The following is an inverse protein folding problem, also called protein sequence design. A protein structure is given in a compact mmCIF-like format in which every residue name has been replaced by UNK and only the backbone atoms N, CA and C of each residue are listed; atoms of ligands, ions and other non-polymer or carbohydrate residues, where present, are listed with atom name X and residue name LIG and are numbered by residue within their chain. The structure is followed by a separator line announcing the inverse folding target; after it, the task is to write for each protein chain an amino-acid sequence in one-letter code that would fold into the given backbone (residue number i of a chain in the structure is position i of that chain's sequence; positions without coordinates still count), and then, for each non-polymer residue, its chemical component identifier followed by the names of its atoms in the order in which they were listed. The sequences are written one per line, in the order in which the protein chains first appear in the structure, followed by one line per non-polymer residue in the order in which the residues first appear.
data_IF_857178718141
#
_entry.id   IF_857178718141
#
_cell.length_a   1.000
_cell.length_b   1.000
_cell.length_c   1.000
_cell.angle_alpha   90.00
_cell.angle_beta   90.00
_cell.angle_gamma   90.00
#
_symmetry.space_group_name_H-M   'P 1'
#
loop_
_entity.id
_entity.type
_entity.pdbx_description
1 polymer ?
#
# COMPACT_ATOMS: atom_id res chain seq x y z
N UNK A 1 -32.15 26.75 0.30
CA UNK A 1 -31.36 25.63 0.28
C UNK A 1 -32.10 24.78 -0.47
N UNK A 2 -33.37 24.42 -0.91
CA UNK A 2 -33.68 23.51 -1.66
C UNK A 2 -33.32 23.86 -2.97
N UNK A 3 -33.93 24.75 -3.56
CA UNK A 3 -33.72 25.56 -5.17
C UNK A 3 -32.40 25.27 -5.28
N UNK A 4 -30.82 25.54 -4.67
CA UNK A 4 -30.31 25.36 -4.81
C UNK A 4 -29.26 23.56 -5.22
N UNK A 5 -30.56 22.56 -4.39
CA UNK A 5 -30.52 21.27 -4.62
C UNK A 5 -30.93 20.92 -5.98
N UNK A 6 -31.65 21.79 -6.32
CA UNK A 6 -32.64 21.36 -7.89
C UNK A 6 -31.94 21.92 -8.64
N UNK A 7 -31.06 23.42 -8.76
CA UNK A 7 -30.27 23.42 -9.57
C UNK A 7 -28.59 22.52 -10.10
N UNK A 8 -28.83 22.21 -8.34
CA UNK A 8 -27.14 21.10 -8.63
C UNK A 8 -27.38 19.88 -9.42
N UNK A 9 -28.99 19.49 -8.92
CA UNK A 9 -29.57 18.25 -9.56
C UNK A 9 -29.58 18.43 -11.26
N UNK A 10 -29.95 19.84 -11.88
CA UNK A 10 -30.33 20.34 -13.25
C UNK A 10 -29.02 19.91 -13.80
N UNK A 11 -27.79 20.44 -13.16
CA UNK A 11 -26.60 20.48 -13.94
C UNK A 11 -25.77 18.78 -14.10
N UNK A 12 -26.35 18.64 -13.01
CA UNK A 12 -25.78 17.14 -13.15
C UNK A 12 -26.06 16.20 -14.42
N UNK A 13 -27.65 16.51 -14.58
CA UNK A 13 -28.60 16.07 -15.85
C UNK A 13 -27.44 16.56 -17.19
N UNK A 14 -26.98 17.16 -16.95
CA UNK A 14 -27.55 18.69 -18.14
C UNK A 14 -25.36 17.98 -18.14
N UNK A 15 -24.83 17.95 -17.20
CA UNK A 15 -23.03 16.75 -18.24
C UNK A 15 -23.80 15.80 -18.40
N UNK A 16 -24.35 14.80 -17.64
CA UNK A 16 -24.74 13.55 -18.08
C UNK A 16 -25.24 13.45 -19.80
N UNK A 17 -25.90 14.57 -20.25
CA UNK A 17 -27.00 14.72 -21.12
C UNK A 17 -25.56 14.98 -22.38
N UNK A 18 -25.07 16.29 -22.12
CA UNK A 18 -24.92 16.97 -23.26
C UNK A 18 -22.61 16.65 -22.99
N UNK A 19 -22.61 16.17 -22.17
CA UNK A 19 -20.70 16.20 -21.94
C UNK A 19 -20.52 15.29 -22.76
N UNK A 20 -19.19 15.48 -23.62
CA UNK A 20 -18.47 14.52 -24.86
C UNK A 20 -18.13 13.25 -24.53
N UNK A 21 -17.44 12.67 -23.14
CA UNK A 21 -17.22 11.76 -23.18
C UNK A 21 -18.33 11.12 -22.20
N UNK A 22 -17.92 9.73 -21.24
CA UNK A 22 -19.14 9.06 -20.70
C UNK A 22 -18.53 9.19 -19.42
N UNK A 23 -19.16 9.75 -18.75
CA UNK A 23 -19.60 10.45 -17.47
C UNK A 23 -19.29 9.24 -16.14
N UNK A 24 -18.43 9.11 -15.13
CA UNK A 24 -18.90 8.39 -13.51
C UNK A 24 -19.54 9.47 -12.64
N UNK A 25 -21.16 8.90 -12.76
CA UNK A 25 -21.57 9.58 -11.90
C UNK A 25 -21.02 9.67 -10.36
N UNK A 26 -20.76 8.27 -9.68
CA UNK A 26 -20.05 8.05 -8.35
C UNK A 26 -18.89 9.31 -8.50
N UNK A 27 -18.03 9.54 -9.30
CA UNK A 27 -17.08 10.29 -9.42
C UNK A 27 -17.42 11.46 -9.13
N UNK A 28 -18.38 11.82 -9.66
CA UNK A 28 -19.17 13.41 -9.66
C UNK A 28 -19.31 13.28 -8.74
N UNK A 29 -19.81 12.81 -8.04
CA UNK A 29 -20.66 12.78 -6.75
C UNK A 29 -19.63 13.38 -5.60
N UNK A 30 -18.57 12.37 -5.82
CA UNK A 30 -17.12 12.28 -4.87
C UNK A 30 -16.67 13.43 -4.70
N UNK A 31 -16.70 14.34 -5.90
CA UNK A 31 -15.90 15.50 -6.63
C UNK A 31 -16.66 16.48 -5.52
N UNK A 32 -18.01 16.36 -5.75
CA UNK A 32 -18.99 17.29 -5.51
C UNK A 32 -18.67 17.71 -4.23
N UNK A 33 -18.73 16.24 -3.03
CA UNK A 33 -18.54 16.27 -1.62
C UNK A 33 -17.45 16.67 -1.21
N UNK A 34 -16.26 16.63 -1.89
CA UNK A 34 -14.68 17.07 -1.33
C UNK A 34 -15.23 18.54 -1.82
N UNK A 35 -15.38 18.87 -2.95
CA UNK A 35 -15.36 20.94 -3.30
C UNK A 35 -16.25 21.29 -1.96
N UNK A 36 -16.89 20.82 -1.24
CA UNK A 36 -18.11 20.96 -0.31
C UNK A 36 -16.98 21.12 0.63
N UNK A 37 -16.06 20.32 1.36
CA UNK A 37 -15.28 19.76 2.06
C UNK A 37 -14.03 20.67 2.47
N UNK A 38 -13.78 21.04 1.26
CA UNK A 38 -12.57 21.46 1.15
C UNK A 38 -12.74 22.95 1.16
N UNK A 39 -13.88 23.93 0.95
CA UNK A 39 -14.55 25.02 1.28
C UNK A 39 -14.67 25.36 2.63
N UNK A 40 -14.52 24.65 3.82
CA UNK A 40 -14.65 24.42 5.33
C UNK A 40 -12.86 24.51 5.35
N UNK A 41 -12.53 23.41 5.03
CA UNK A 41 -10.93 23.53 5.47
C UNK A 41 -9.98 22.92 4.74
N UNK A 42 -8.48 22.63 4.27
CA UNK A 42 -7.52 22.13 3.80
C UNK A 42 -7.30 20.58 4.11
N UNK A 43 -8.04 20.62 5.24
CA UNK A 43 -7.76 18.69 5.60
C UNK A 43 -9.02 18.41 5.65
N UNK A 44 -10.10 18.88 6.06
CA UNK A 44 -11.31 17.72 5.24
C UNK A 44 -11.62 17.22 3.91
N UNK A 45 -12.08 16.13 4.34
CA UNK A 45 -12.03 15.44 2.66
C UNK A 45 -12.54 13.93 3.07
N UNK A 46 -13.32 13.77 2.15
CA UNK A 46 -14.50 12.45 1.87
C UNK A 46 -13.28 11.59 1.42
N UNK A 47 -13.23 10.37 2.15
CA UNK A 47 -12.95 9.09 1.87
C UNK A 47 -13.79 7.88 1.51
N UNK A 48 -13.24 6.91 0.41
CA UNK A 48 -14.27 6.21 -0.04
C UNK A 48 -14.08 5.35 0.61
N UNK A 49 -14.52 4.18 0.59
CA UNK A 49 -14.17 2.81 1.48
C UNK A 49 -12.83 2.41 1.20
N UNK A 50 -12.24 2.43 -0.01
CA UNK A 50 -11.13 1.95 -0.75
C UNK A 50 -9.58 3.02 -0.16
N UNK A 51 -10.01 3.93 0.04
CA UNK A 51 -9.50 5.07 0.20
C UNK A 51 -9.26 4.68 1.81
N UNK A 52 -10.41 4.86 2.51
CA UNK A 52 -10.52 4.46 3.81
C UNK A 52 -9.38 3.26 4.31
N UNK A 53 -9.89 2.37 4.01
CA UNK A 53 -8.90 0.79 3.57
C UNK A 53 -7.48 0.88 3.90
N UNK A 54 -7.33 1.58 2.38
CA UNK A 54 -5.79 2.38 2.57
C UNK A 54 -5.27 2.87 3.48
N UNK A 55 -6.16 4.13 3.83
CA UNK A 55 -5.30 4.91 4.85
C UNK A 55 -5.00 4.05 6.26
N UNK A 56 -6.09 3.08 6.62
CA UNK A 56 -6.40 2.12 7.70
C UNK A 56 -4.78 1.46 7.71
N UNK A 57 -4.28 1.20 6.57
CA UNK A 57 -3.40 -0.09 6.23
C UNK A 57 -1.87 0.93 6.36
N UNK A 58 -1.92 1.97 5.94
CA UNK A 58 -0.61 2.89 5.85
C UNK A 58 -0.30 3.47 7.08
N UNK A 59 -1.53 3.54 8.48
CA UNK A 59 -1.71 4.50 9.49
C UNK A 59 -1.24 2.78 10.53
N UNK A 60 -1.93 1.51 10.19
CA UNK A 60 -1.35 0.75 10.77
C UNK A 60 -0.23 -0.16 10.43
N UNK A 61 0.53 0.64 9.44
CA UNK A 61 1.59 -0.19 9.10
C UNK A 61 2.10 -1.69 8.60
N UNK A 62 0.44 -2.43 8.31
CA UNK A 62 0.33 -3.93 8.06
C UNK A 62 -0.69 -4.07 7.07
N UNK A 63 -0.95 -5.07 7.01
CA UNK A 63 -2.21 -5.27 5.36
C UNK A 63 -2.17 -6.89 5.52
N UNK A 64 -3.38 -7.63 5.43
CA UNK A 64 -3.44 -8.76 4.88
C UNK A 64 -2.94 -9.30 3.42
N UNK A 65 -2.05 -10.53 3.67
CA UNK A 65 -1.39 -10.29 2.00
C UNK A 65 -0.18 -11.22 2.40
N UNK A 66 0.33 -11.64 1.05
CA UNK A 66 1.13 -13.07 0.75
C UNK A 66 2.56 -12.74 1.16
N UNK A 67 3.29 -11.18 1.44
CA UNK A 67 4.38 -10.59 1.01
C UNK A 67 5.37 -11.07 -0.16
N UNK A 68 4.84 -10.56 -1.30
CA UNK A 68 5.41 -10.74 -2.64
C UNK A 68 5.44 -9.10 -3.18
N UNK A 69 6.99 -8.68 -2.96
CA UNK A 69 7.64 -7.57 -3.86
C UNK A 69 6.74 -8.32 -5.23
N UNK A 70 6.64 -6.62 -5.94
CA UNK A 70 5.94 -7.32 -7.63
C UNK A 70 6.15 -5.80 -8.41
N UNK A 71 6.38 -6.11 -9.50
CA UNK A 71 6.21 -5.34 -10.96
C UNK A 71 5.66 -5.60 -12.09
N UNK A 72 4.87 -4.30 -13.04
CA UNK A 72 4.67 -5.41 -13.81
C UNK A 72 5.96 -5.21 -15.39
N UNK A 73 5.74 -6.08 -16.27
CA UNK A 73 6.57 -6.55 -17.06
C UNK A 73 5.96 -7.64 -18.31
N UNK A 74 5.54 -6.59 -19.23
CA UNK A 74 5.51 -7.01 -20.36
C UNK A 74 3.66 -7.45 -20.33
N UNK A 75 2.99 -6.37 -19.78
CA UNK A 75 1.82 -6.62 -19.47
C UNK A 75 1.37 -7.86 -18.33
N UNK A 76 2.15 -8.24 -17.44
CA UNK A 76 2.04 -9.39 -16.20
C UNK A 76 3.14 -8.86 -15.69
N UNK A 77 2.36 -9.65 -14.01
CA UNK A 77 2.88 -9.34 -13.00
C UNK A 77 4.05 -9.94 -12.58
N UNK A 78 5.33 -9.53 -12.54
CA UNK A 78 6.67 -10.09 -12.06
C UNK A 78 6.59 -10.17 -10.64
N UNK A 79 7.18 -11.11 -10.09
CA UNK A 79 7.84 -11.21 -8.90
C UNK A 79 9.12 -10.65 -8.75
N UNK A 80 9.61 -9.69 -8.06
CA UNK A 80 10.81 -8.82 -7.81
C UNK A 80 11.41 -9.94 -6.67
N UNK A 81 10.69 -9.80 -5.43
CA UNK A 81 11.24 -10.94 -4.24
C UNK A 81 10.02 -11.36 -3.67
N UNK A 82 9.86 -12.57 -3.08
CA UNK A 82 8.91 -12.68 -1.98
C UNK A 82 9.61 -11.84 -0.70
N UNK A 83 8.95 -11.73 0.19
CA UNK A 83 9.88 -11.06 1.80
C UNK A 83 10.17 -12.39 2.15
N UNK A 84 11.17 -12.24 3.39
CA UNK A 84 11.66 -13.50 3.77
C UNK A 84 10.26 -14.06 5.00
N UNK A 85 10.36 -15.38 5.55
CA UNK A 85 9.44 -15.51 6.41
C UNK A 85 7.80 -15.56 6.42
N UNK A 86 7.48 -14.55 4.82
CA UNK A 86 5.35 -14.70 4.36
C UNK A 86 5.67 -16.01 3.70
N UNK A 87 3.76 -15.64 3.75
CA UNK A 87 3.18 -16.83 3.31
C UNK A 87 3.57 -17.60 1.79
N UNK A 88 4.13 -16.46 0.74
CA UNK A 88 4.79 -16.69 -0.51
C UNK A 88 5.99 -16.87 -0.13
N UNK A 89 6.92 -16.84 0.85
CA UNK A 89 8.20 -17.33 0.75
C UNK A 89 8.29 -18.59 1.32
N UNK A 90 7.56 -19.02 1.74
CA UNK A 90 7.17 -20.37 2.23
C UNK A 90 6.50 -21.16 1.49
N UNK A 91 5.37 -20.88 0.50
CA UNK A 91 5.10 -21.81 -0.11
C UNK A 91 5.57 -22.00 -1.49
N UNK A 92 7.06 -21.32 -1.96
CA UNK A 92 8.02 -21.69 -2.52
C UNK A 92 7.76 -20.38 -4.12
N UNK A 93 7.19 -19.31 -3.84
CA UNK A 93 7.60 -18.48 -4.47
C UNK A 93 8.74 -17.89 -4.84
N UNK A 94 9.12 -17.68 -5.55
CA UNK A 94 10.48 -17.10 -6.64
C UNK A 94 10.97 -15.59 -7.21
N UNK A 95 12.07 -15.44 -6.90
CA UNK A 95 11.99 -13.75 -7.80
C UNK A 95 12.29 -14.47 -9.40
N UNK A 96 11.81 -13.69 -9.98
CA UNK A 96 11.49 -13.96 -11.66
C UNK A 96 10.95 -14.66 -11.72
N UNK A 97 9.79 -14.83 -11.09
CA UNK A 97 7.92 -15.92 -11.19
C UNK A 97 7.43 -15.08 -11.81
N UNK A 98 6.18 -15.13 -12.97
CA UNK A 98 5.03 -14.31 -13.41
C UNK A 98 4.09 -15.28 -12.67
N UNK A 99 3.11 -14.07 -12.33
CA UNK A 99 1.94 -14.32 -11.84
C UNK A 99 1.19 -14.34 -13.04
N UNK A 100 0.37 -15.20 -13.94
CA UNK A 100 -0.68 -15.35 -15.09
C UNK A 100 -2.39 -15.27 -14.84
N UNK A 101 -2.44 -15.92 -13.28
CA UNK A 101 -3.62 -16.10 -13.05
C UNK A 101 -3.38 -15.64 -11.39
N UNK A 102 -5.11 -15.00 -11.15
CA UNK A 102 -5.25 -14.97 -9.52
C UNK A 102 -6.60 -14.91 -9.56
N UNK A 103 -6.58 -16.50 -8.75
CA UNK A 103 -8.35 -16.58 -8.63
C UNK A 103 -8.84 -17.14 -9.95
N UNK A 104 -8.05 -18.01 -10.87
CA UNK A 104 -8.51 -18.08 -11.98
C UNK A 104 -8.70 -16.74 -12.86
N UNK A 105 -8.98 -15.59 -12.46
CA UNK A 105 -8.40 -14.70 -13.01
C UNK A 105 -7.36 -14.27 -14.18
N UNK A 106 -7.26 -13.81 -15.20
CA UNK A 106 -6.52 -13.61 -16.02
C UNK A 106 -5.66 -11.96 -15.88
N UNK A 107 -4.51 -11.80 -15.23
CA UNK A 107 -3.42 -10.74 -14.54
C UNK A 107 -3.51 -10.09 -16.24
N UNK A 108 -3.26 -10.55 -17.52
CA UNK A 108 -3.22 -9.64 -18.32
C UNK A 108 -4.04 -8.79 -18.79
N UNK A 109 -3.79 -7.24 -18.88
CA UNK A 109 -4.52 -6.33 -19.04
C UNK A 109 -4.88 -5.64 -18.25
N UNK A 110 -4.67 -5.83 -16.52
CA UNK A 110 -4.87 -5.50 -15.43
C UNK A 110 -3.79 -4.33 -15.06
N UNK A 111 -3.65 -3.14 -14.32
CA UNK A 111 -2.88 -2.57 -14.15
C UNK A 111 -2.20 -3.31 -12.35
N UNK A 112 -0.89 -3.04 -12.21
CA UNK A 112 -0.50 -3.19 -11.12
C UNK A 112 -1.49 -3.06 -9.55
N UNK A 113 -1.76 -2.06 -9.68
CA UNK A 113 -2.52 -1.81 -8.31
C UNK A 113 -3.47 -2.74 -8.45
N UNK A 114 -4.50 -2.80 -9.69
CA UNK A 114 -5.74 -4.08 -9.45
C UNK A 114 -5.35 -4.86 -9.13
N UNK A 115 -4.08 -5.74 -9.59
CA UNK A 115 -3.56 -7.16 -9.16
C UNK A 115 -2.90 -7.40 -8.32
N UNK A 116 -2.46 -6.55 -7.75
CA UNK A 116 -1.80 -6.14 -6.13
C UNK A 116 -3.46 -6.07 -5.11
N UNK A 117 -4.34 -5.26 -5.53
CA UNK A 117 -5.96 -5.21 -4.82
C UNK A 117 -6.76 -6.73 -4.60
N UNK A 118 -6.15 -7.51 -6.19
CA UNK A 118 -6.59 -9.16 -5.65
C UNK A 118 -5.45 -10.03 -5.08
N UNK A 119 -4.80 -9.24 -5.13
CA UNK A 119 -3.99 -10.60 -4.04
C UNK A 119 -3.74 -9.91 -2.41
N UNK A 120 -4.21 -8.97 -2.43
CA UNK A 120 -4.51 -8.47 -1.10
C UNK A 120 -5.89 -8.75 -0.41
N UNK A 121 -6.25 -9.31 0.56
CA UNK A 121 -7.66 -9.71 1.35
C UNK A 121 -7.36 -9.96 2.81
N UNK A 122 -8.17 -10.29 3.48
CA UNK A 122 -8.48 -10.85 4.76
C UNK A 122 -7.71 -11.74 5.47
N UNK A 123 -7.00 -11.38 6.30
CA UNK A 123 -6.38 -12.27 7.18
C UNK A 123 -6.65 -13.96 7.26
N UNK A 124 -6.34 -14.59 7.21
CA UNK A 124 -6.74 -15.83 6.98
C UNK A 124 -7.28 -16.70 5.96
N UNK A 125 -7.19 -15.82 4.99
CA UNK A 125 -8.24 -16.38 3.58
C UNK A 125 -7.04 -16.79 2.76
N UNK A 126 -7.21 -17.89 1.69
CA UNK A 126 -6.45 -18.54 0.97
C UNK A 126 -6.70 -17.61 -0.09
N UNK A 127 -6.25 -17.85 -1.02
CA UNK A 127 -5.96 -17.56 -2.27
C UNK A 127 -5.10 -18.19 -2.87
N UNK A 128 -5.20 -18.82 -4.67
CA UNK A 128 -5.18 -19.31 -5.82
C UNK A 128 -4.34 -18.34 -6.76
N UNK A 129 -2.81 -18.45 -7.10
CA UNK A 129 -1.97 -17.84 -7.90
C UNK A 129 -1.36 -19.42 -8.78
N UNK A 130 -1.70 -18.91 -10.17
CA UNK A 130 -1.46 -19.56 -11.45
C UNK A 130 0.29 -18.73 -11.77
N UNK A 131 1.64 -19.35 -11.79
CA UNK A 131 2.75 -18.59 -11.95
C UNK A 131 3.45 -19.45 -13.08
N UNK A 132 3.79 -18.57 -13.89
CA UNK A 132 4.92 -18.96 -15.08
C UNK A 132 6.59 -18.76 -14.18
N UNK A 133 7.13 -19.90 -14.32
CA UNK A 133 8.40 -20.02 -14.16
C UNK A 133 9.40 -20.47 -15.36
N UNK A 134 10.46 -19.66 -15.31
CA UNK A 134 11.38 -19.88 -16.16
C UNK A 134 12.14 -21.19 -16.07
N UNK A 135 12.08 -22.04 -17.40
CA UNK A 135 13.03 -23.38 -17.28
C UNK A 135 11.62 -24.61 -16.76
N UNK A 136 10.37 -23.98 -16.04
CA UNK A 136 9.23 -25.03 -16.43
C UNK A 136 8.57 -24.81 -17.48
N UNK A 137 8.47 -25.96 -17.84
CA UNK A 137 7.22 -26.01 -19.10
C UNK A 137 5.45 -25.94 -18.65
N UNK A 138 5.51 -26.26 -17.79
CA UNK A 138 4.00 -26.23 -17.05
C UNK A 138 4.13 -24.98 -16.14
N UNK A 139 2.60 -24.09 -15.89
CA UNK A 139 2.21 -23.18 -15.14
C UNK A 139 2.32 -24.19 -13.94
N UNK A 140 2.73 -23.41 -12.77
CA UNK A 140 2.96 -23.78 -11.31
C UNK A 140 1.53 -22.99 -10.65
N UNK A 141 0.66 -23.96 -10.06
CA UNK A 141 -0.15 -23.10 -8.98
C UNK A 141 0.36 -23.37 -7.48
N UNK A 142 -0.33 -22.13 -6.86
CA UNK A 142 0.35 -21.85 -5.34
C UNK A 142 -1.24 -21.48 -4.73
N UNK A 143 -1.43 -22.39 -3.57
CA UNK A 143 -2.54 -22.15 -2.64
C UNK A 143 -1.75 -21.37 -1.45
N UNK A 144 -2.26 -20.16 -1.21
CA UNK A 144 -1.42 -19.52 -0.27
C UNK A 144 -2.31 -18.99 0.62
N UNK A 145 -2.36 -18.76 2.40
CA UNK A 145 -2.97 -18.31 2.92
C UNK A 145 -2.29 -17.02 3.19
N UNK A 146 -3.41 -15.69 3.53
CA UNK A 146 -2.84 -14.37 3.43
C UNK A 146 -2.65 -13.97 4.96
N UNK A 147 -1.38 -13.48 5.51
CA UNK A 147 -0.89 -13.37 7.20
C UNK A 147 -0.65 -11.84 6.94
N UNK A 148 -0.51 -11.36 8.18
CA UNK A 148 -0.26 -10.20 8.33
C UNK A 148 0.93 -9.88 7.63
N UNK A 149 1.38 -8.68 6.67
CA UNK A 149 2.39 -7.96 6.39
C UNK A 149 3.07 -7.00 7.35
N UNK A 150 4.04 -7.05 7.99
CA UNK A 150 4.26 -5.78 8.28
C UNK A 150 4.78 -4.66 6.86
N UNK A 151 4.84 -3.67 7.28
CA UNK A 151 5.26 -2.51 6.02
C UNK A 151 6.73 -2.47 6.80
N UNK A 152 7.68 -2.82 6.05
CA UNK A 152 9.05 -2.14 6.63
C UNK A 152 9.19 -0.53 6.29
N UNK A 153 9.28 0.16 7.61
CA UNK A 153 9.31 1.64 7.10
C UNK A 153 10.27 2.43 7.58
N UNK A 154 11.25 1.24 8.01
CA UNK A 154 12.77 1.42 8.88
C UNK A 154 13.68 0.74 7.97
N UNK A 155 15.08 0.97 7.38
CA UNK A 155 15.91 1.21 6.81
C UNK A 155 17.35 1.17 7.65
N UNK A 156 17.70 0.48 7.45
CA UNK A 156 18.87 0.63 8.69
C UNK A 156 20.18 0.11 8.39
N UNK A 157 21.90 0.26 8.32
CA UNK A 157 22.89 0.22 8.01
C UNK A 157 24.06 1.10 9.17
N UNK A 158 24.81 0.04 9.15
CA UNK A 158 26.15 0.22 10.01
C UNK A 158 27.03 1.35 9.27
N UNK A 159 27.13 2.36 8.92
CA UNK A 159 28.48 2.97 8.37
C UNK A 159 29.61 2.82 8.50
N UNK A 160 30.73 3.02 7.42
CA UNK A 160 32.12 3.13 8.04
C UNK A 160 32.03 4.06 9.59
N UNK A 161 33.00 4.41 9.94
CA UNK A 161 33.30 4.76 11.46
C UNK A 161 32.40 4.23 12.48
N UNK A 162 31.61 3.46 12.39
CA UNK A 162 30.73 2.97 13.48
C UNK A 162 29.54 3.89 13.65
N UNK A 163 29.04 4.42 12.40
CA UNK A 163 27.95 5.34 12.32
C UNK A 163 26.50 4.32 12.61
N UNK A 164 25.55 4.00 13.01
CA UNK A 164 24.29 3.71 12.41
C UNK A 164 23.29 4.77 12.12
N UNK A 165 23.29 4.26 10.62
CA UNK A 165 22.05 4.87 9.75
C UNK A 165 21.21 4.36 9.98
N UNK A 166 19.88 5.28 9.80
CA UNK A 166 18.03 4.59 10.17
C UNK A 166 17.61 5.68 9.78
N UNK A 167 17.00 4.91 8.09
CA UNK A 167 15.45 5.86 7.25
C UNK A 167 14.63 5.36 7.79
N UNK A 168 13.87 6.06 8.23
CA UNK A 168 12.44 6.32 8.39
C UNK A 168 11.79 6.59 7.35
N UNK A 169 10.74 6.02 6.34
CA UNK A 169 10.29 6.52 5.11
C UNK A 169 8.93 6.85 5.18
N UNK A 170 8.03 6.28 6.38
CA UNK A 170 6.73 6.91 6.72
C UNK A 170 6.53 6.72 8.66
N UNK A 171 5.68 7.51 9.02
CA UNK A 171 5.63 7.29 10.36
C UNK A 171 3.91 6.10 10.35
N UNK A 172 4.02 4.97 10.52
CA UNK A 172 3.04 4.04 10.93
C UNK A 172 2.78 3.96 12.65
N UNK A 173 2.35 3.18 12.83
CA UNK A 173 2.06 2.43 14.42
C UNK A 173 3.43 1.74 14.86
N UNK A 174 4.25 0.71 13.74
CA UNK A 174 5.26 -0.10 14.16
C UNK A 174 6.61 0.95 13.36
N UNK A 175 6.63 1.96 13.69
CA UNK A 175 7.80 2.54 12.99
C UNK A 175 8.31 2.84 14.36
N UNK A 176 7.97 3.20 15.83
CA UNK A 176 8.85 3.17 16.65
C UNK A 176 9.53 2.05 17.45
N UNK A 177 8.62 0.78 17.01
CA UNK A 177 9.44 -0.51 17.22
C UNK A 177 10.18 -0.91 16.46
N UNK A 178 10.23 -0.74 14.96
CA UNK A 178 11.39 -1.06 13.97
C UNK A 178 12.48 -0.27 14.09
N UNK A 179 12.37 0.85 14.39
CA UNK A 179 13.77 1.79 14.66
C UNK A 179 14.44 1.02 16.16
N UNK A 180 13.69 0.85 17.25
CA UNK A 180 14.00 0.39 18.63
C UNK A 180 14.95 -0.66 18.37
N UNK A 181 14.14 -1.90 17.54
CA UNK A 181 15.08 -3.63 17.13
C UNK A 181 16.30 -2.44 16.40
N UNK A 182 16.42 -1.86 15.50
CA UNK A 182 17.43 -1.43 14.90
C UNK A 182 18.63 -0.16 15.52
N UNK A 183 18.18 0.17 16.78
CA UNK A 183 19.08 0.82 17.79
C UNK A 183 19.97 -0.14 18.76
N UNK A 184 19.08 -0.73 19.19
CA UNK A 184 19.41 -2.15 20.09
C UNK A 184 20.33 -3.62 19.11
N UNK A 185 20.38 -3.76 17.73
CA UNK A 185 20.98 -3.93 16.96
C UNK A 185 22.34 -3.59 17.18
N UNK A 186 22.39 -2.50 16.57
CA UNK A 186 23.59 -1.70 16.91
C UNK A 186 24.56 -1.03 18.50
N UNK A 187 23.13 -1.54 18.98
CA UNK A 187 24.11 -1.31 20.40
C UNK A 187 24.90 -2.32 20.71
N UNK A 188 24.85 -3.35 20.27
CA UNK A 188 25.55 -4.77 20.36
C UNK A 188 26.73 -4.39 19.97
N UNK A 189 27.55 -3.66 19.18
CA UNK A 189 28.48 -2.97 18.50
C UNK A 189 29.27 -2.40 19.32
N UNK A 190 30.11 -2.63 20.30
CA UNK A 190 30.84 -2.04 21.03
C UNK A 190 31.61 -0.64 20.96
N UNK A 191 32.09 -0.40 19.29
CA UNK A 191 32.85 0.53 18.76
C UNK A 191 31.47 1.68 18.20
N UNK A 192 30.29 1.74 18.58
CA UNK A 192 29.61 2.53 18.10
C UNK A 192 29.30 3.53 18.59
N UNK A 193 29.60 4.89 17.65
CA UNK A 193 30.32 6.51 18.04
C UNK A 193 28.39 7.41 17.80
N UNK A 194 27.74 6.77 17.25
CA UNK A 194 26.75 8.07 16.82
C UNK A 194 25.46 7.24 15.71
N UNK A 195 24.14 8.17 16.10
CA UNK A 195 23.12 7.75 14.76
C UNK A 195 22.94 8.56 14.07
N UNK A 196 22.52 8.61 12.67
CA UNK A 196 22.39 9.44 11.87
C UNK A 196 20.63 8.67 11.42
N UNK A 197 19.68 10.09 11.80
CA UNK A 197 18.35 9.61 11.80
C UNK A 197 18.07 10.42 10.35
N UNK A 198 17.76 9.62 9.17
CA UNK A 198 17.31 10.57 7.38
C UNK A 198 15.41 10.21 7.38
N UNK A 199 15.49 11.30 7.42
CA UNK A 199 13.75 11.64 7.23
C UNK A 199 13.37 12.43 5.42
N UNK A 200 14.28 12.31 4.85
CA UNK A 200 14.27 12.63 3.98
C UNK A 200 13.29 11.94 2.77
N UNK A 201 12.46 12.63 2.15
CA UNK A 201 11.04 12.01 1.68
C UNK A 201 10.38 11.27 2.54
N UNK A 202 10.66 11.65 4.10
CA UNK A 202 9.19 11.07 4.38
C UNK A 202 8.18 12.16 4.80
N UNK A 203 6.38 11.54 4.09
CA UNK A 203 5.94 12.09 4.14
C UNK A 203 4.74 12.84 5.73
N UNK A 204 5.49 12.19 6.03
CA UNK A 204 4.74 11.90 7.86
C UNK A 204 4.04 11.15 8.00
N UNK A 205 3.09 11.04 8.74
CA UNK A 205 1.97 9.64 9.25
C UNK A 205 1.44 9.49 10.62
N UNK A 206 1.54 8.94 11.44
CA UNK A 206 1.13 9.25 12.96
C UNK A 206 2.20 9.63 13.77
N UNK A 207 1.84 10.51 14.16
CA UNK A 207 2.40 11.23 15.17
C UNK A 207 1.80 11.41 16.15
N UNK A 208 2.18 10.68 17.44
CA UNK A 208 1.25 10.50 18.65
C UNK A 208 1.48 12.25 19.53
N UNK A 209 2.46 12.86 19.11
CA UNK A 209 2.07 14.19 20.11
C UNK A 209 1.64 15.32 19.23
N UNK A 210 1.33 14.75 17.85
CA UNK A 210 0.07 16.07 17.45
C UNK A 210 -0.77 16.60 17.62
N UNK A 211 -1.74 14.72 18.06
CA UNK A 211 -2.50 14.67 18.32
C UNK A 211 -3.16 15.53 19.99
N UNK A 212 -2.21 15.54 20.63
CA UNK A 212 -2.10 16.08 21.64
C UNK A 212 -2.43 17.59 21.61
N UNK A 213 -1.87 18.58 20.48
CA UNK A 213 -1.70 19.78 20.78
C UNK A 213 -3.31 20.86 20.28
N UNK A 214 -3.61 19.99 19.93
CA UNK A 214 -4.88 20.63 19.13
C UNK A 214 -6.12 20.29 20.35
N UNK A 215 -6.36 20.43 21.43
CA UNK A 215 -6.93 21.04 22.95
C UNK A 215 -6.65 22.05 23.30
#
# INVERSE_FOLDING_TARGET
FYNKIDLFNEVLKKIEKEYIDEVNKSQLMEAAINGILQSLDPYSAYMDSNYFKKMQTDTKGEFGGLGIEVTMEAGVVKVISPIDDTPASRAGIKAGDYIVKIEGTQVQGKTLNEAVDLMRGPVGSTIELTVRRRGKKKALTFNITREIIEIQSVKADLLENYIGYIRLTSFNENSGSQIKKEIEKFEKNENLKSYILDLRNNPGGLDRKSVVRER
#
